data_IF_185848661115
#
_entry.id   IF_185848661115
#
_cell.length_a   1.000
_cell.length_b   1.000
_cell.length_c   1.000
_cell.angle_alpha   90.00
_cell.angle_beta   90.00
_cell.angle_gamma   90.00
#
_symmetry.space_group_name_H-M   'P 1'
#
loop_
_entity.id
_entity.type
_entity.pdbx_description
1 polymer ?
#
# COMPACT_ATOMS: atom_id res chain seq x y z
N UNK A 1 -1.36 5.18 -2.74
CA UNK A 1 -0.87 4.24 -3.45
C UNK A 1 -1.66 2.71 -2.81
N UNK A 2 -1.90 1.68 -2.87
CA UNK A 2 -1.27 0.63 -1.98
C UNK A 2 0.29 0.22 -2.11
N UNK A 3 0.89 -0.56 -0.97
CA UNK A 3 2.28 -1.19 -1.21
C UNK A 3 1.95 -2.46 -2.05
N UNK A 4 3.13 -2.42 -2.63
CA UNK A 4 3.23 -3.01 -3.73
C UNK A 4 3.64 -4.79 -3.16
N UNK A 5 4.88 -4.65 -1.60
CA UNK A 5 4.81 -5.97 -1.29
C UNK A 5 4.04 -6.65 -0.33
N UNK A 6 3.18 -5.30 0.04
CA UNK A 6 2.06 -5.80 0.85
C UNK A 6 0.79 -6.76 -0.03
N UNK A 7 1.03 -6.15 -1.22
CA UNK A 7 -0.68 -7.09 -2.27
C UNK A 7 0.15 -8.59 -2.64
N UNK A 8 1.91 -8.30 -2.49
CA UNK A 8 2.12 -9.47 -3.24
C UNK A 8 2.32 -10.57 -1.97
N UNK A 9 2.36 -10.08 -0.86
CA UNK A 9 2.11 -10.87 0.28
C UNK A 9 0.77 -11.44 0.74
N UNK A 10 -0.11 -10.74 0.26
CA UNK A 10 -1.46 -11.18 -0.17
C UNK A 10 -1.65 -12.16 -0.92
N UNK A 11 -1.20 -12.26 -1.86
CA UNK A 11 -1.39 -13.07 -3.15
C UNK A 11 -1.03 -14.41 -2.70
N UNK A 12 0.25 -14.31 -2.01
CA UNK A 12 1.17 -15.38 -1.43
C UNK A 12 0.05 -16.60 -0.64
N UNK A 13 -0.79 -15.49 0.43
CA UNK A 13 -1.60 -16.48 1.13
C UNK A 13 -2.75 -17.50 -0.04
N UNK A 14 -3.14 -18.85 -0.28
CA UNK A 14 -4.09 -19.03 -0.55
C UNK A 14 -6.05 -18.72 -0.91
N UNK A 15 -6.09 -18.47 0.44
CA UNK A 15 -7.33 -18.08 0.58
C UNK A 15 -7.82 -16.15 0.23
N UNK A 16 -6.55 -15.72 0.47
CA UNK A 16 -6.70 -14.74 0.04
C UNK A 16 -7.11 -14.51 -1.52
N UNK A 17 -5.75 -15.29 -2.10
CA UNK A 17 -6.01 -15.04 -3.41
C UNK A 17 -7.53 -15.52 -3.95
N UNK A 18 -7.74 -16.71 -3.28
CA UNK A 18 -8.93 -17.13 -3.65
C UNK A 18 -10.43 -16.02 -3.77
N UNK A 19 -10.30 -15.38 -2.59
CA UNK A 19 -11.02 -14.25 -2.17
C UNK A 19 -11.11 -13.38 -2.94
N UNK A 20 -9.79 -12.75 -3.67
CA UNK A 20 -9.83 -11.83 -4.66
C UNK A 20 -10.23 -12.35 -6.30
N UNK A 21 -9.91 -13.81 -6.54
CA UNK A 21 -10.59 -14.34 -7.68
C UNK A 21 -12.08 -14.39 -7.57
N UNK A 22 -12.28 -14.69 -6.20
CA UNK A 22 -14.15 -14.87 -6.34
C UNK A 22 -14.67 -13.36 -6.38
N UNK A 23 -14.29 -12.76 -5.72
CA UNK A 23 -14.39 -10.99 -5.95
C UNK A 23 -14.76 -10.82 -7.48
N UNK A 24 -13.94 -11.09 -8.03
CA UNK A 24 -13.63 -9.97 -9.74
C UNK A 24 -14.69 -11.26 -10.59
N UNK A 25 -14.39 -12.57 -10.36
CA UNK A 25 -16.18 -13.04 -11.08
C UNK A 25 -17.13 -12.82 -10.67
N UNK A 26 -17.23 -12.84 -9.21
CA UNK A 26 -18.70 -11.85 -8.79
C UNK A 26 -19.09 -10.75 -9.59
N UNK A 27 -17.90 -9.66 -9.53
CA UNK A 27 -18.09 -8.36 -10.63
C UNK A 27 -18.56 -8.40 -12.01
N UNK A 28 -18.06 -9.78 -12.63
CA UNK A 28 -17.60 -10.11 -13.93
C UNK A 28 -19.02 -10.61 -14.28
N UNK A 29 -20.02 -11.34 -13.25
CA UNK A 29 -21.20 -12.31 -13.31
C UNK A 29 -21.90 -10.49 -13.25
N UNK A 30 -22.02 -10.03 -12.52
CA UNK A 30 -22.80 -8.81 -11.96
C UNK A 30 -23.19 -8.17 -13.64
N UNK A 31 -21.77 -7.53 -14.09
CA UNK A 31 -21.82 -7.30 -15.47
C UNK A 31 -22.19 -7.94 -16.17
N UNK A 32 -22.15 -9.10 -16.75
CA UNK A 32 -22.61 -10.04 -17.71
C UNK A 32 -24.22 -10.29 -17.44
N UNK A 33 -24.90 -10.15 -16.53
CA UNK A 33 -26.10 -10.05 -15.97
C UNK A 33 -26.76 -8.66 -16.22
N UNK A 34 -27.12 -8.39 -17.16
CA UNK A 34 -27.97 -6.94 -17.27
C UNK A 34 -29.46 -6.71 -16.37
N UNK A 35 -29.41 -5.56 -15.86
CA UNK A 35 -30.85 -5.59 -15.78
C UNK A 35 -31.56 -6.00 -16.69
N UNK A 36 -33.24 -6.83 -15.74
CA UNK A 36 -34.11 -6.94 -16.63
C UNK A 36 -35.61 -6.31 -16.07
N UNK A 37 -35.83 -5.83 -17.32
CA UNK A 37 -37.93 -5.59 -16.64
C UNK A 37 -38.62 -6.35 -15.43
N UNK A 38 -39.30 -5.56 -14.84
CA UNK A 38 -40.32 -5.95 -13.73
C UNK A 38 -40.98 -7.31 -14.78
N UNK A 39 -41.18 -8.23 -13.84
CA UNK A 39 -41.76 -9.68 -14.46
C UNK A 39 -43.36 -9.17 -14.63
N UNK A 40 -43.89 -8.30 -14.46
CA UNK A 40 -45.13 -7.41 -14.65
C UNK A 40 -44.96 -6.71 -15.96
N UNK A 41 -43.74 -5.78 -15.79
CA UNK A 41 -43.87 -5.47 -17.26
C UNK A 41 -43.40 -6.22 -18.46
N UNK A 42 -42.62 -7.53 -18.39
CA UNK A 42 -42.64 -8.30 -19.17
C UNK A 42 -43.57 -9.22 -19.70
N UNK A 43 -44.67 -9.34 -18.73
CA UNK A 43 -45.78 -9.97 -19.44
C UNK A 43 -46.60 -9.37 -20.12
N UNK A 44 -46.78 -7.65 -19.63
CA UNK A 44 -47.49 -6.85 -19.90
C UNK A 44 -47.12 -6.32 -21.48
N UNK A 45 -45.62 -6.88 -22.09
CA UNK A 45 -44.97 -6.80 -23.29
C UNK A 45 -45.75 -7.73 -24.27
N UNK A 46 -45.68 -8.79 -23.84
CA UNK A 46 -46.76 -10.05 -24.68
C UNK A 46 -48.15 -9.66 -24.82
N UNK A 47 -49.04 -9.11 -23.96
CA UNK A 47 -50.54 -8.21 -23.93
C UNK A 47 -50.72 -7.27 -24.82
N UNK A 48 -49.55 -6.58 -24.79
CA UNK A 48 -49.31 -5.04 -25.90
C UNK A 48 -49.30 -5.35 -27.17
N UNK A 49 -48.32 -6.89 -27.47
CA UNK A 49 -48.18 -7.31 -28.41
C UNK A 49 -49.49 -7.56 -28.84
N UNK A 50 -49.79 -8.74 -28.25
CA UNK A 50 -51.55 -9.78 -28.39
C UNK A 50 -51.90 -8.62 -29.07
N UNK A 51 -52.11 -7.43 -28.74
CA UNK A 51 -53.41 -6.18 -28.82
C UNK A 51 -52.83 -6.05 -30.14
N UNK A 52 -51.69 -5.48 -30.23
CA UNK A 52 -51.16 -5.08 -31.27
C UNK A 52 -51.77 -6.10 -33.06
N UNK A 53 -51.62 -6.76 -33.03
CA UNK A 53 -52.15 -8.20 -33.78
C UNK A 53 -52.83 -8.42 -33.82
N UNK A 54 -54.02 -8.40 -32.74
CA UNK A 54 -55.51 -8.35 -33.16
C UNK A 54 -56.21 -7.06 -33.56
N UNK A 55 -55.63 -6.09 -33.52
CA UNK A 55 -55.73 -4.57 -34.40
C UNK A 55 -55.67 -4.72 -35.75
N UNK A 56 -54.40 -5.57 -36.35
CA UNK A 56 -54.21 -5.47 -37.43
C UNK A 56 -54.53 -6.54 -38.15
N UNK A 57 -55.30 -7.75 -37.87
CA UNK A 57 -55.10 -9.38 -38.21
C UNK A 57 -56.72 -9.36 -37.84
N UNK A 58 -57.79 -8.89 -36.86
CA UNK A 58 -58.96 -9.13 -36.24
C UNK A 58 -59.22 -10.38 -35.51
N UNK A 59 -57.61 -10.92 -35.29
CA UNK A 59 -57.94 -12.05 -34.37
C UNK A 59 -57.34 -12.64 -33.49
N UNK A 60 -57.23 -12.66 -32.01
CA UNK A 60 -56.91 -12.67 -30.45
C UNK A 60 -55.82 -13.94 -30.84
N UNK A 61 -54.40 -14.15 -30.32
CA UNK A 61 -53.80 -15.35 -30.58
C UNK A 61 -54.33 -15.86 -29.17
N UNK A 62 -54.23 -17.29 -29.61
CA UNK A 62 -54.76 -18.57 -28.60
C UNK A 62 -53.57 -18.37 -27.47
N UNK A 63 -52.55 -18.47 -27.75
CA UNK A 63 -51.43 -18.86 -26.60
C UNK A 63 -50.59 -17.19 -25.84
N UNK A 64 -51.50 -16.55 -25.90
CA UNK A 64 -51.32 -15.10 -25.15
C UNK A 64 -50.93 -15.42 -23.44
N UNK A 65 -51.87 -16.24 -22.81
CA UNK A 65 -51.47 -16.38 -21.56
C UNK A 65 -50.29 -17.24 -21.34
N UNK A 66 -50.25 -18.47 -22.23
CA UNK A 66 -48.89 -19.04 -22.20
C UNK A 66 -47.95 -18.10 -21.96
N UNK A 67 -47.65 -17.26 -22.96
CA UNK A 67 -46.53 -16.29 -23.15
C UNK A 67 -46.62 -15.32 -22.32
N UNK A 68 -47.37 -14.50 -21.31
CA UNK A 68 -46.94 -13.90 -21.05
C UNK A 68 -46.77 -14.36 -19.57
N UNK A 69 -47.19 -15.86 -19.11
CA UNK A 69 -46.82 -16.60 -18.25
C UNK A 69 -44.94 -17.23 -18.13
N UNK A 70 -45.19 -17.36 -19.15
CA UNK A 70 -43.46 -17.66 -19.85
C UNK A 70 -42.48 -16.34 -19.29
N UNK A 71 -43.30 -14.90 -19.81
CA UNK A 71 -42.40 -13.88 -19.75
C UNK A 71 -42.06 -14.01 -18.41
N UNK A 72 -43.48 -13.35 -17.76
CA UNK A 72 -43.25 -13.49 -16.07
C UNK A 72 -42.15 -13.83 -15.85
N UNK A 73 -42.27 -14.95 -15.91
CA UNK A 73 -41.44 -16.59 -14.64
C UNK A 73 -39.97 -16.41 -15.11
N UNK A 74 -39.49 -16.42 -16.56
CA UNK A 74 -38.43 -15.85 -16.85
C UNK A 74 -37.40 -14.82 -16.05
N UNK A 75 -38.84 -13.13 -16.64
CA UNK A 75 -38.09 -11.90 -15.66
C UNK A 75 -37.75 -12.56 -14.02
N UNK A 76 -38.86 -12.80 -13.70
CA UNK A 76 -38.81 -13.01 -12.13
C UNK A 76 -37.43 -14.19 -11.65
N UNK A 77 -37.18 -15.20 -11.96
CA UNK A 77 -36.02 -15.86 -12.42
C UNK A 77 -34.33 -15.03 -12.02
N UNK A 78 -34.22 -14.19 -13.66
CA UNK A 78 -33.15 -13.19 -13.96
C UNK A 78 -33.20 -11.85 -12.91
N UNK A 79 -34.11 -11.77 -12.15
CA UNK A 79 -33.90 -10.33 -11.29
C UNK A 79 -33.57 -11.38 -10.13
N UNK A 80 -33.95 -12.36 -9.70
CA UNK A 80 -33.53 -13.13 -8.61
C UNK A 80 -31.96 -13.63 -8.28
N UNK A 81 -32.00 -14.14 -9.45
CA UNK A 81 -30.07 -14.24 -9.80
C UNK A 81 -29.64 -12.94 -10.00
N UNK A 82 -29.85 -11.86 -10.41
CA UNK A 82 -29.21 -10.88 -10.39
C UNK A 82 -29.14 -10.37 -9.00
N UNK A 83 -30.30 -10.37 -8.02
CA UNK A 83 -30.38 -9.74 -6.91
C UNK A 83 -29.40 -10.50 -5.99
N UNK A 84 -29.08 -11.31 -6.17
CA UNK A 84 -28.21 -12.34 -5.32
C UNK A 84 -27.19 -11.84 -6.12
N UNK A 85 -26.24 -12.04 -7.21
CA UNK A 85 -25.00 -11.58 -7.50
C UNK A 85 -24.68 -9.94 -6.92
N UNK A 86 -25.63 -9.33 -6.81
CA UNK A 86 -25.73 -7.79 -6.29
C UNK A 86 -25.31 -7.97 -4.91
N UNK A 87 -26.02 -8.94 -4.17
CA UNK A 87 -25.81 -9.16 -3.00
C UNK A 87 -24.48 -9.41 -2.29
N UNK A 88 -24.14 -10.77 -2.97
CA UNK A 88 -22.70 -11.25 -3.11
C UNK A 88 -21.44 -10.00 -3.66
N UNK A 89 -21.66 -9.27 -4.49
CA UNK A 89 -21.04 -8.30 -4.93
C UNK A 89 -20.93 -7.01 -3.91
N UNK A 90 -21.82 -6.62 -2.80
CA UNK A 90 -21.73 -5.68 -1.76
C UNK A 90 -20.93 -6.49 -0.81
N UNK A 91 -21.04 -7.47 -0.49
CA UNK A 91 -19.90 -8.67 0.72
C UNK A 91 -18.93 -8.65 0.48
N UNK A 92 -18.49 -9.05 -0.64
CA UNK A 92 -16.85 -8.86 -1.32
C UNK A 92 -16.44 -7.31 -1.71
N UNK A 93 -17.46 -6.53 -1.27
CA UNK A 93 -16.89 -4.76 -1.41
C UNK A 93 -17.10 -4.20 -0.07
N UNK A 94 -17.53 -5.02 1.05
CA UNK A 94 -17.92 -4.84 2.28
C UNK A 94 -16.19 -4.78 3.22
N UNK A 95 -15.76 -3.26 3.34
CA UNK A 95 -14.43 -3.23 4.15
C UNK A 95 -14.06 -4.14 4.93
N UNK A 96 -15.22 -4.91 5.92
CA UNK A 96 -14.39 -6.01 6.82
C UNK A 96 -14.37 -6.84 6.35
N UNK A 97 -14.76 -7.57 5.17
CA UNK A 97 -14.91 -8.95 4.43
C UNK A 97 -13.37 -8.98 4.41
N UNK A 98 -12.52 -8.39 3.55
CA UNK A 98 -10.66 -8.40 3.50
C UNK A 98 -10.42 -7.98 4.71
N UNK A 99 -10.76 -7.07 5.54
CA UNK A 99 -9.86 -6.94 6.54
C UNK A 99 -9.68 -8.58 7.59
N UNK A 100 -10.78 -9.05 7.97
CA UNK A 100 -11.20 -10.41 8.50
C UNK A 100 -10.51 -11.11 8.26
N UNK A 101 -10.15 -11.64 6.87
CA UNK A 101 -9.30 -12.61 6.74
C UNK A 101 -7.91 -11.97 6.56
N UNK A 102 -7.58 -11.16 6.00
CA UNK A 102 -6.16 -10.58 6.79
C UNK A 102 -5.38 -10.56 8.11
N UNK A 103 -6.68 -10.70 8.92
CA UNK A 103 -6.53 -10.87 10.37
C UNK A 103 -6.15 -12.45 10.54
N UNK A 104 -7.23 -13.16 10.04
CA UNK A 104 -7.06 -14.50 10.27
C UNK A 104 -5.17 -15.28 9.92
N UNK A 105 -4.93 -14.03 8.50
CA UNK A 105 -3.99 -14.91 7.53
C UNK A 105 -2.77 -14.09 8.09
N UNK A 106 -2.62 -13.01 9.46
CA UNK A 106 -1.62 -12.23 9.44
C UNK A 106 -0.34 -13.00 9.49
N UNK A 107 -0.02 -13.93 10.29
CA UNK A 107 1.30 -14.79 10.13
C UNK A 107 1.91 -15.20 9.00
N UNK A 108 0.53 -15.50 7.90
CA UNK A 108 1.29 -15.97 6.80
C UNK A 108 2.03 -14.72 5.79
N UNK A 109 0.82 -13.80 6.03
CA UNK A 109 1.18 -12.44 5.57
C UNK A 109 2.61 -12.43 5.79
N UNK A 110 2.84 -12.01 7.00
CA UNK A 110 4.09 -11.95 7.41
C UNK A 110 5.95 -12.77 7.31
N UNK A 111 5.02 -14.06 7.02
CA UNK A 111 6.03 -15.28 6.69
C UNK A 111 6.35 -14.53 4.76
N UNK A 112 5.39 -14.27 4.68
CA UNK A 112 5.55 -14.32 3.00
C UNK A 112 6.46 -13.16 2.79
N UNK A 113 6.25 -12.00 3.40
CA UNK A 113 6.93 -10.72 3.49
C UNK A 113 8.39 -10.93 4.12
N UNK A 114 8.52 -11.92 5.05
CA UNK A 114 10.08 -12.48 5.46
C UNK A 114 10.59 -13.00 4.37
N UNK A 115 10.22 -13.74 3.44
CA UNK A 115 10.26 -14.86 2.10
C UNK A 115 10.82 -13.38 1.04
N UNK A 116 9.92 -12.38 0.97
CA UNK A 116 10.44 -11.62 0.30
C UNK A 116 11.32 -10.58 0.22
N UNK A 117 11.77 -10.53 1.77
CA UNK A 117 12.99 -9.70 2.59
C UNK A 117 14.28 -10.68 1.99
N UNK A 118 14.28 -11.97 2.30
CA UNK A 118 15.22 -13.19 1.96
C UNK A 118 15.64 -12.82 0.70
N UNK A 119 14.81 -13.18 -0.47
CA UNK A 119 14.90 -12.66 -1.64
C UNK A 119 15.82 -11.43 -1.86
N UNK A 120 15.02 -10.60 -1.09
CA UNK A 120 15.67 -9.00 -2.02
C UNK A 120 17.25 -9.25 -1.15
N UNK A 121 17.74 -9.37 0.02
CA UNK A 121 18.68 -9.65 0.43
C UNK A 121 19.90 -10.53 -0.12
N UNK A 122 19.55 -11.86 -1.02
CA UNK A 122 19.94 -12.26 -1.39
C UNK A 122 20.68 -12.22 -2.98
N UNK A 123 19.34 -10.77 -3.79
CA UNK A 123 19.42 -10.74 -4.84
C UNK A 123 20.78 -8.98 -4.35
N UNK A 124 20.94 -8.79 -3.31
CA UNK A 124 21.80 -7.52 -3.02
C UNK A 124 22.76 -7.82 -2.52
N UNK A 125 23.50 -9.07 -2.01
CA UNK A 125 24.51 -9.83 -1.95
C UNK A 125 24.92 -10.26 -3.12
N UNK A 126 24.52 -10.21 -3.89
CA UNK A 126 25.29 -10.64 -5.74
C UNK A 126 25.78 -9.36 -6.16
N UNK A 127 25.90 -8.16 -5.50
CA UNK A 127 26.44 -7.06 -5.67
C UNK A 127 26.89 -6.17 -4.64
N UNK A 128 27.27 -6.57 -3.45
CA UNK A 128 27.61 -6.17 -2.43
C UNK A 128 29.75 -6.39 -2.89
N UNK A 129 29.81 -7.33 -3.15
CA UNK A 129 31.45 -7.51 -3.25
C UNK A 129 32.22 -6.63 -4.39
N UNK A 130 30.91 -6.26 -5.36
CA UNK A 130 31.60 -5.22 -6.57
C UNK A 130 32.03 -4.21 -6.00
N UNK A 131 30.74 -4.03 -4.62
CA UNK A 131 30.77 -2.45 -4.00
C UNK A 131 32.35 -1.73 -3.51
N UNK A 132 32.59 -3.41 -3.01
CA UNK A 132 34.23 -2.83 -2.12
C UNK A 132 33.40 -1.98 -0.48
N UNK A 133 34.20 -1.33 -0.22
CA UNK A 133 34.09 -0.17 0.74
C UNK A 133 33.33 1.21 0.28
N UNK A 134 32.84 1.93 -0.99
CA UNK A 134 31.94 2.83 -1.20
C UNK A 134 30.36 2.14 -1.48
N UNK A 135 29.72 3.76 -0.39
CA UNK A 135 28.76 3.93 0.26
C UNK A 135 28.19 5.41 -0.45
N UNK A 136 29.04 5.78 -1.16
CA UNK A 136 27.80 6.74 -1.61
C UNK A 136 28.02 7.12 -3.28
N UNK A 137 26.95 7.44 -3.93
CA UNK A 137 26.65 8.00 -5.56
C UNK A 137 28.09 8.51 -6.54
N UNK A 138 28.72 9.52 -5.52
CA UNK A 138 29.79 10.32 -6.08
C UNK A 138 31.11 9.00 -6.14
N UNK A 139 31.46 8.37 -4.92
CA UNK A 139 32.52 7.58 -4.76
C UNK A 139 32.03 6.15 -5.62
N UNK A 140 31.05 5.41 -6.15
CA UNK A 140 30.83 4.93 -6.99
C UNK A 140 30.97 5.69 -8.55
N UNK A 141 30.68 6.55 -9.04
CA UNK A 141 31.08 7.27 -10.00
C UNK A 141 32.94 7.50 -10.23
N UNK A 142 33.56 7.97 -9.24
CA UNK A 142 34.87 8.18 -8.95
C UNK A 142 35.52 6.94 -9.76
N UNK A 143 34.90 5.71 -8.69
CA UNK A 143 35.20 3.90 -8.79
C UNK A 143 35.25 3.28 -10.42
N UNK A 144 34.45 4.23 -10.76
CA UNK A 144 33.73 3.35 -11.94
C UNK A 144 33.48 2.06 -12.42
N UNK A 145 33.41 1.77 -13.70
CA UNK A 145 33.25 0.16 -13.89
C UNK A 145 32.12 -0.72 -12.75
N UNK A 146 32.49 -1.66 -13.02
CA UNK A 146 31.63 -2.89 -11.61
C UNK A 146 31.50 -2.06 -10.66
N UNK A 147 32.06 -1.35 -9.63
CA UNK A 147 31.82 -0.69 -8.77
C UNK A 147 30.52 0.07 -8.62
N UNK A 148 30.53 1.10 -9.96
CA UNK A 148 29.48 2.21 -10.58
C UNK A 148 28.19 1.34 -10.58
N UNK A 149 28.51 0.27 -11.56
CA UNK A 149 27.42 -0.53 -11.90
C UNK A 149 26.44 -1.37 -10.34
N UNK A 150 27.08 -1.54 -9.57
CA UNK A 150 26.84 -2.19 -8.54
C UNK A 150 26.36 -1.93 -7.47
N UNK A 151 26.58 -0.42 -7.34
CA UNK A 151 26.21 0.99 -6.39
C UNK A 151 24.44 1.20 -7.29
N UNK A 152 24.47 1.14 -8.62
CA UNK A 152 23.42 1.68 -9.40
C UNK A 152 21.95 0.20 -8.99
N UNK A 153 22.92 -0.98 -9.23
CA UNK A 153 22.12 -2.15 -9.09
C UNK A 153 21.06 -2.40 -7.43
N UNK A 154 22.19 -1.89 -6.16
CA UNK A 154 21.50 -2.16 -4.89
C UNK A 154 20.98 -0.29 -4.76
N UNK A 155 21.22 0.35 -5.47
CA UNK A 155 20.30 2.09 -5.32
C UNK A 155 18.74 1.31 -5.91
N UNK A 156 18.17 0.92 -6.81
CA UNK A 156 17.52 0.09 -7.33
C UNK A 156 16.62 -0.41 -6.60
N UNK A 157 17.24 -1.53 -5.69
CA UNK A 157 16.82 -2.35 -4.44
C UNK A 157 16.46 -1.74 -3.31
N UNK A 158 16.77 -0.65 -3.23
CA UNK A 158 16.30 0.31 -2.00
C UNK A 158 14.65 0.77 -1.66
N UNK A 159 14.14 1.09 -2.79
CA UNK A 159 12.34 1.45 -3.00
C UNK A 159 11.68 0.12 -2.58
N UNK A 160 12.38 -1.19 -2.73
CA UNK A 160 11.71 -2.40 -2.57
C UNK A 160 11.90 -2.71 -1.06
N UNK A 161 13.65 -2.28 -0.60
CA UNK A 161 13.40 -2.69 1.24
C UNK A 161 12.18 -1.77 1.61
N UNK A 162 12.27 -0.69 1.22
CA UNK A 162 11.01 0.51 1.58
C UNK A 162 9.79 -0.26 1.98
N UNK A 163 9.36 -0.56 0.88
CA UNK A 163 7.99 -1.28 0.52
C UNK A 163 7.96 -2.37 1.57
N UNK A 164 9.03 -3.21 1.50
CA UNK A 164 9.12 -4.11 2.63
C UNK A 164 8.68 -4.10 3.89
N UNK A 165 9.28 -2.96 4.12
CA UNK A 165 9.13 -2.65 5.69
C UNK A 165 8.36 -1.70 5.40
N UNK A 166 7.43 -0.87 5.43
CA UNK A 166 6.29 -0.15 5.37
C UNK A 166 4.77 -1.64 5.33
N UNK A 167 5.58 -2.41 4.76
CA UNK A 167 4.11 -3.98 4.46
C UNK A 167 4.73 -4.43 5.90
N UNK A 168 5.19 -4.76 6.52
CA UNK A 168 5.55 -5.28 7.43
C UNK A 168 4.72 -4.71 8.55
N UNK A 169 5.17 -3.33 8.74
CA UNK A 169 4.53 -2.20 9.53
C UNK A 169 2.80 -1.76 9.58
N UNK A 170 2.39 -2.82 8.12
CA UNK A 170 0.77 -2.52 8.07
C UNK A 170 0.57 -3.82 8.27
N UNK A 171 0.98 -4.96 8.05
CA UNK A 171 0.44 -6.40 8.46
C UNK A 171 0.52 -6.95 10.18
N UNK A 172 1.38 -5.93 10.73
CA UNK A 172 1.64 -5.93 11.99
C UNK A 172 0.41 -5.27 12.87
N UNK A 173 0.06 -4.33 11.95
CA UNK A 173 -1.05 -3.42 12.52
C UNK A 173 -2.45 -4.00 12.46
N UNK A 174 -2.54 -5.12 11.52
CA UNK A 174 -3.85 -5.86 11.12
C UNK A 174 -4.08 -6.54 12.35
N UNK A 175 -5.05 -6.35 13.18
CA UNK A 175 -5.86 -6.70 14.27
C UNK A 175 -5.89 -5.79 15.40
N UNK A 176 -6.86 -6.24 16.35
CA UNK A 176 -6.75 -5.93 17.78
C UNK A 176 -5.74 -5.50 18.35
N UNK A 177 -4.84 -4.27 18.32
CA UNK A 177 -4.00 -3.90 19.52
C UNK A 177 -4.40 -3.27 20.54
N UNK A 178 -5.62 -3.67 21.12
CA UNK A 178 -6.20 -3.19 22.37
C UNK A 178 -5.09 -3.14 23.38
N UNK A 179 -4.53 -2.21 23.96
CA UNK A 179 -4.17 -2.42 25.30
C UNK A 179 -2.49 -2.00 24.45
N UNK A 180 -2.07 -2.54 23.66
CA UNK A 180 -0.45 -2.62 23.21
C UNK A 180 0.04 -1.65 21.73
N UNK A 181 -1.14 -0.83 21.95
CA UNK A 181 -0.68 0.21 20.69
C UNK A 181 0.30 1.28 20.45
N UNK A 182 0.23 1.91 21.86
CA UNK A 182 1.23 2.65 22.47
C UNK A 182 2.52 1.81 22.27
N UNK A 183 2.55 0.93 23.07
CA UNK A 183 4.04 0.48 23.29
C UNK A 183 4.39 -0.21 21.66
N UNK A 184 3.49 -0.61 20.71
CA UNK A 184 4.20 -1.10 19.45
C UNK A 184 4.77 0.10 18.42
N UNK A 185 3.70 1.15 18.61
CA UNK A 185 4.23 2.61 18.25
C UNK A 185 5.29 2.90 19.02
N UNK A 186 6.05 3.04 19.95
CA UNK A 186 7.01 2.97 20.46
C UNK A 186 8.15 2.29 20.31
N UNK A 187 7.94 1.01 19.91
CA UNK A 187 8.85 0.15 20.22
C UNK A 187 9.49 0.61 18.27
N UNK A 188 8.35 0.96 17.10
CA UNK A 188 8.42 1.10 15.94
C UNK A 188 9.21 2.10 15.79
N UNK A 189 9.08 3.68 16.44
CA UNK A 189 9.85 4.39 16.85
C UNK A 189 10.95 4.68 17.04
N UNK A 190 11.47 3.93 17.97
CA UNK A 190 12.83 3.01 18.42
C UNK A 190 13.40 2.59 17.82
N UNK A 191 12.95 2.13 16.49
CA UNK A 191 13.85 1.10 15.28
C UNK A 191 13.46 0.00 15.73
N UNK A 192 13.29 -0.62 16.61
CA UNK A 192 13.05 -1.98 16.88
C UNK A 192 12.29 -2.74 15.52
N UNK A 193 12.08 -3.94 15.10
CA UNK A 193 12.02 -5.13 14.25
C UNK A 193 12.47 -5.09 12.77
N UNK A 194 13.21 -4.34 12.57
CA UNK A 194 14.26 -4.40 11.05
C UNK A 194 15.13 -5.55 11.45
N UNK A 195 15.90 -5.79 12.59
CA UNK A 195 16.98 -6.42 12.43
C UNK A 195 16.87 -6.98 14.20
N UNK A 196 17.10 -8.48 14.00
CA UNK A 196 17.21 -9.14 15.33
C UNK A 196 18.76 -8.86 16.50
N UNK A 197 18.75 -8.66 17.82
CA UNK A 197 19.45 -8.19 18.60
C UNK A 197 20.13 -6.74 18.35
N UNK A 198 19.70 -5.93 18.34
CA UNK A 198 19.82 -4.18 18.19
C UNK A 198 20.84 -4.17 19.62
N UNK A 199 22.09 -3.89 19.28
CA UNK A 199 22.57 -3.55 20.90
C UNK A 199 23.31 -2.20 20.29
N UNK A 200 24.06 -1.68 21.44
CA UNK A 200 24.81 -0.65 21.62
C UNK A 200 26.16 -0.31 20.30
N UNK A 201 26.44 -1.78 19.95
CA UNK A 201 27.08 -1.57 18.82
C UNK A 201 26.64 -1.41 17.48
N UNK A 202 25.47 -1.10 17.62
CA UNK A 202 24.93 -1.03 16.02
C UNK A 202 25.31 0.48 15.50
N UNK A 203 25.67 0.29 14.58
CA UNK A 203 26.11 2.09 14.11
C UNK A 203 24.97 3.16 13.84
N UNK A 204 25.46 4.22 14.08
CA UNK A 204 24.26 5.53 14.95
C UNK A 204 23.49 5.49 13.82
N UNK A 205 23.61 5.61 12.02
CA UNK A 205 23.04 6.07 11.01
C UNK A 205 22.25 4.88 10.92
N UNK A 206 22.36 3.47 11.60
CA UNK A 206 21.51 2.29 10.93
C UNK A 206 20.40 2.35 11.98
N UNK A 207 20.61 2.72 12.86
CA UNK A 207 19.59 3.14 14.42
C UNK A 207 18.56 4.19 13.71
N UNK A 208 19.13 5.07 12.90
CA UNK A 208 18.19 6.59 12.95
C UNK A 208 17.37 5.65 11.27
N UNK A 209 18.06 5.16 10.53
CA UNK A 209 17.61 4.49 9.07
C UNK A 209 16.41 3.80 9.45
N UNK A 210 16.31 3.20 10.58
CA UNK A 210 15.30 2.29 11.35
C UNK A 210 13.99 2.95 12.37
N UNK A 211 14.91 3.97 12.85
CA UNK A 211 13.69 5.34 13.32
C UNK A 211 13.13 6.18 12.61
N UNK A 212 13.52 6.72 11.17
CA UNK A 212 12.92 7.06 10.10
C UNK A 212 12.05 6.66 9.59
N UNK A 213 12.27 5.56 9.06
CA UNK A 213 11.97 4.51 8.11
C UNK A 213 12.68 5.01 6.83
N UNK A 214 13.93 5.34 6.79
CA UNK A 214 14.47 5.93 5.44
C UNK A 214 15.79 5.22 5.25
N UNK A 215 15.68 4.46 4.26
CA UNK A 215 16.86 3.28 4.04
C UNK A 215 17.45 4.22 2.70
N UNK A 216 18.95 3.23 2.62
CA UNK A 216 20.08 3.59 1.53
C UNK A 216 20.57 2.38 1.44
N UNK A 217 21.49 2.81 0.52
CA UNK A 217 22.69 1.84 0.08
C UNK A 217 23.49 0.96 1.05
N UNK A 218 23.67 2.39 1.94
CA UNK A 218 24.55 2.18 2.92
C UNK A 218 23.76 1.15 4.08
N UNK A 219 22.61 0.91 4.70
CA UNK A 219 21.77 0.45 5.12
C UNK A 219 21.67 -1.16 4.71
N UNK A 220 21.01 -1.04 3.05
CA UNK A 220 21.14 -2.52 2.88
C UNK A 220 22.02 -3.30 2.79
N UNK A 221 23.42 -2.43 2.40
CA UNK A 221 24.76 -3.48 2.45
C UNK A 221 24.64 -3.69 3.61
N UNK A 222 25.04 -3.27 5.01
CA UNK A 222 24.51 -3.05 6.50
C UNK A 222 23.34 -4.50 6.77
N UNK A 223 22.47 -4.87 6.23
CA UNK A 223 21.25 -5.56 6.50
C UNK A 223 22.10 -7.18 6.12
N UNK A 224 22.91 -6.70 4.57
CA UNK A 224 23.09 -8.19 4.24
C UNK A 224 24.59 -8.64 4.88
N UNK A 225 25.47 -7.09 5.23
CA UNK A 225 26.53 -8.29 6.15
C UNK A 225 26.07 -8.69 7.61
N UNK A 226 25.47 -7.83 8.33
CA UNK A 226 24.76 -8.45 9.42
C UNK A 226 24.42 -10.23 9.78
N UNK A 227 23.59 -9.53 8.47
CA UNK A 227 22.17 -10.81 8.28
C UNK A 227 21.53 -11.21 9.27
N UNK A 228 21.11 -10.10 10.15
CA UNK A 228 20.26 -9.82 10.94
C UNK A 228 18.90 -9.54 10.94
N UNK A 229 18.53 -8.91 9.46
CA UNK A 229 17.38 -8.66 8.72
C UNK A 229 16.23 -9.65 9.15
N UNK A 230 15.04 -9.29 9.38
CA UNK A 230 14.05 -10.51 9.41
C UNK A 230 12.47 -9.49 9.30
N UNK A 231 11.39 -10.22 9.45
CA UNK A 231 10.24 -9.58 9.59
C UNK A 231 9.54 -10.31 10.72
N UNK A 232 9.02 -9.42 11.62
CA UNK A 232 8.89 -10.01 13.22
C UNK A 232 7.04 -10.92 13.09
N UNK A 233 7.21 -11.77 13.42
CA UNK A 233 6.13 -12.69 13.14
C UNK A 233 4.58 -12.40 14.04
N UNK A 234 5.33 -11.55 14.97
CA UNK A 234 3.93 -10.29 15.58
C UNK A 234 4.38 -8.94 16.41
N UNK A 235 3.07 -8.35 17.15
CA UNK A 235 3.48 -7.32 18.08
C UNK A 235 4.37 -7.63 19.00
N UNK A 236 3.91 -8.82 19.58
CA UNK A 236 4.19 -9.01 21.11
C UNK A 236 6.11 -9.14 20.89
N UNK A 237 7.21 -9.92 19.74
CA UNK A 237 8.06 -10.15 19.19
C UNK A 237 8.85 -8.78 19.24
N UNK A 238 7.69 -7.83 18.85
CA UNK A 238 8.67 -6.08 18.32
C UNK A 238 9.19 -5.84 20.22
N UNK A 239 7.93 -5.86 20.57
CA UNK A 239 8.07 -5.59 21.98
C UNK A 239 8.97 -5.68 23.32
N UNK A 240 8.92 -7.07 22.86
CA UNK A 240 9.54 -7.91 24.24
C UNK A 240 11.03 -7.67 23.00
N UNK A 241 11.49 -7.07 22.17
CA UNK A 241 12.74 -7.31 21.48
C UNK A 241 13.23 -5.91 22.36
N UNK A 242 12.12 -4.26 22.31
CA UNK A 242 12.75 -3.03 22.84
C UNK A 242 12.98 -3.66 24.03
N UNK A 243 11.81 -4.25 25.06
CA UNK A 243 11.97 -4.49 26.57
C UNK A 243 13.06 -5.12 27.20
N UNK A 244 13.70 -5.96 25.98
CA UNK A 244 14.73 -6.54 26.75
C UNK A 244 16.54 -5.74 26.01
N UNK A 245 16.40 -4.98 25.44
CA UNK A 245 16.96 -3.71 24.66
C UNK A 245 17.09 -2.84 26.34
N UNK A 246 16.07 -2.84 26.74
CA UNK A 246 15.90 -1.17 27.57
C UNK A 246 16.10 -2.25 28.82
N UNK A 247 15.74 -3.10 29.17
CA UNK A 247 16.28 -4.01 30.67
C UNK A 247 17.83 -4.32 30.43
N UNK A 248 18.91 -4.75 29.29
CA UNK A 248 20.06 -4.70 29.68
C UNK A 248 21.03 -3.10 29.78
N UNK A 249 19.93 -2.38 29.17
CA UNK A 249 20.73 -0.88 29.17
C UNK A 249 20.38 -0.03 30.44
N UNK A 250 19.48 -0.83 31.07
CA UNK A 250 18.85 -0.63 32.46
C UNK A 250 19.91 -0.23 33.31
N UNK A 251 20.87 0.94 33.78
CA UNK A 251 21.74 1.70 34.92
C UNK A 251 21.02 1.37 36.18
N UNK A 252 21.13 -0.04 37.30
CA UNK A 252 20.14 0.06 38.24
C UNK A 252 20.23 1.26 38.99
N UNK A 253 21.56 2.09 39.22
CA UNK A 253 21.31 3.81 39.97
C UNK A 253 21.53 4.66 39.29
N UNK A 254 21.28 4.65 38.16
CA UNK A 254 21.29 6.15 37.26
C UNK A 254 19.96 6.78 37.74
N UNK A 255 20.56 8.38 38.24
CA UNK A 255 19.36 9.29 38.06
C UNK A 255 18.65 9.33 36.79
N UNK A 256 17.46 9.83 36.83
CA UNK A 256 16.63 9.76 35.77
C UNK A 256 17.03 11.03 35.02
N UNK A 257 17.81 10.56 33.23
CA UNK A 257 18.37 11.05 33.12
C UNK A 257 17.15 12.35 32.36
N UNK A 258 17.26 13.58 33.09
CA UNK A 258 16.63 14.72 32.20
C UNK A 258 17.21 14.82 30.85
N UNK A 259 16.27 14.51 29.48
CA UNK A 259 16.64 14.67 28.54
C UNK A 259 16.90 16.34 28.89
N UNK A 260 17.83 17.17 29.13
CA UNK A 260 17.98 18.66 28.52
C UNK A 260 17.41 19.09 27.64
N UNK A 261 16.20 19.16 26.59
CA UNK A 261 15.57 19.87 25.40
C UNK A 261 16.94 21.02 25.45
N UNK A 262 18.00 20.23 24.34
CA UNK A 262 18.29 21.81 23.58
C UNK A 262 17.54 22.24 23.02
N UNK A 263 17.38 23.73 23.32
CA UNK A 263 16.74 24.70 22.31
C UNK A 263 17.84 24.95 21.91
N UNK A 264 17.17 24.55 20.78
CA UNK A 264 17.70 24.82 19.23
C UNK A 264 17.28 26.43 19.19
N UNK A 265 18.45 26.97 19.46
CA UNK A 265 18.58 28.71 19.09
C UNK A 265 17.91 28.16 17.35
N UNK A 266 16.87 28.44 17.75
CA UNK A 266 16.54 29.00 15.62
C UNK A 266 17.55 30.26 15.34
N UNK A 267 18.50 30.06 14.41
CA UNK A 267 18.79 31.19 13.66
C UNK A 267 18.08 32.04 13.20
N UNK A 268 18.15 33.39 13.24
CA UNK A 268 17.22 34.37 12.89
C UNK A 268 16.92 34.49 11.62
N UNK A 269 15.68 33.99 11.04
CA UNK A 269 14.96 34.08 9.96
C UNK A 269 15.76 34.94 8.97
N UNK A 270 16.38 34.79 7.61
CA UNK A 270 17.66 35.08 6.77
C UNK A 270 16.42 36.31 6.61
N UNK A 271 16.92 37.39 6.32
CA UNK A 271 16.35 39.17 6.00
C UNK A 271 15.79 38.78 4.81
N UNK A 272 14.31 38.60 4.43
CA UNK A 272 13.79 39.49 3.31
C UNK A 272 15.09 39.66 2.00
N UNK A 273 15.03 38.80 1.19
CA UNK A 273 15.74 39.64 -0.26
C UNK A 273 14.69 40.59 -0.67
N UNK A 274 15.12 41.89 -0.82
CA UNK A 274 14.53 42.94 -1.75
C UNK A 274 13.92 42.33 -3.18
N UNK A 275 12.72 41.98 -3.25
CA UNK A 275 11.92 41.89 -4.24
C UNK A 275 12.68 43.07 -5.28
N UNK A 276 13.32 42.44 -6.44
CA UNK A 276 13.65 43.19 -7.30
C UNK A 276 12.34 43.98 -8.07
N UNK A 277 12.37 45.27 -7.79
CA UNK A 277 11.56 45.77 -8.55
C UNK A 277 11.19 45.66 -9.74
N UNK A 278 10.72 44.93 -10.61
CA UNK A 278 10.73 45.06 -12.50
C UNK A 278 10.22 46.85 -12.87
N UNK A 279 11.67 46.75 -13.31
CA UNK A 279 11.30 48.47 -13.99
C UNK A 279 10.22 48.70 -14.45
N UNK A 280 9.48 49.59 -14.31
CA UNK A 280 8.50 50.00 -15.30
C UNK A 280 9.11 50.45 -16.69
N UNK A 281 8.25 49.38 -17.28
CA UNK A 281 8.82 49.53 -18.84
C UNK A 281 8.69 51.44 -19.24
N UNK A 282 9.23 52.32 -19.35
CA UNK A 282 9.57 53.29 -19.99
C UNK A 282 7.54 53.75 -21.38
N UNK A 283 7.36 54.38 -20.79
CA UNK A 283 5.84 55.22 -21.68
C UNK A 283 6.53 55.32 -23.05
N UNK A 284 6.08 55.33 -23.86
CA UNK A 284 6.90 56.01 -25.38
C UNK A 284 6.64 57.29 -25.30
N UNK A 285 7.82 57.68 -25.96
CA UNK A 285 8.14 59.23 -25.96
C UNK A 285 7.31 59.91 -27.32
N UNK A 286 6.17 60.65 -26.94
CA UNK A 286 6.13 61.78 -28.04
C UNK A 286 6.61 62.16 -29.16
N UNK A 287 6.24 61.98 -30.14
CA UNK A 287 6.84 61.96 -31.53
C UNK A 287 6.43 63.78 -31.74
N UNK A 288 7.79 64.79 -31.46
CA UNK A 288 7.17 65.94 -31.88
C UNK A 288 7.40 66.02 -33.41
N UNK A 289 6.10 66.56 -33.61
CA UNK A 289 6.22 66.97 -34.81
C UNK A 289 6.85 68.55 -35.58
N UNK A 290 7.75 68.33 -36.22
CA UNK A 290 8.56 69.11 -37.10
C UNK A 290 7.92 69.54 -38.58
N UNK A 291 7.02 70.39 -38.62
CA UNK A 291 6.84 71.05 -40.29
C UNK A 291 6.56 72.47 -39.68
N UNK A 292 7.56 72.97 -40.27
CA UNK A 292 7.84 74.45 -40.23
C UNK A 292 7.29 75.65 -39.02
#
# INVERSE_FOLDING_TARGET
MPNPALEAAHRAVPEIAEWHDRKQRVAQLVHDTPAVDSPEIEARKVADEALTEFLATGTWPADVEARAQAAYTRAAGAQAVRARLLEANREYNHPSALTTLREIHRTEILAALGSQLDDLLAQARKHTSDLGTVRSADDALTAGGKTAEAYTKLRALVPTLANIRAAQWDALKMGELTGASSLFQRAKDSGFGDVRGVSDDTPAEQFLAMQEQRYDVGHLVWLVQTGAAYVPEDVETVISAQDAYEQRNAEPDAEPRVLEVREEVNPPAPAPKPRPVHGRKSGPKPIENFIN
#
